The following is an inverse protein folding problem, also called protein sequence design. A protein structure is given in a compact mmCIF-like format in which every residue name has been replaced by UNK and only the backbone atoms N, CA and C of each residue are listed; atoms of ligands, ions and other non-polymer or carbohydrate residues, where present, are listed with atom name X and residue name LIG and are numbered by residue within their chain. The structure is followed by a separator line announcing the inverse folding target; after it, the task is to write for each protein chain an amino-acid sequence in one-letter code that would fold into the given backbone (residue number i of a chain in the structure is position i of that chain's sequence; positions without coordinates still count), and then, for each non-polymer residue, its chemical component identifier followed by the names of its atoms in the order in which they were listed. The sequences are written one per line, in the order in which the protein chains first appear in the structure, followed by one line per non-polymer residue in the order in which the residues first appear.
data_IF_694407285697
#
_entry.id   IF_694407285697
#
_cell.length_a   1.000
_cell.length_b   1.000
_cell.length_c   1.000
_cell.angle_alpha   90.00
_cell.angle_beta   90.00
_cell.angle_gamma   90.00
#
_symmetry.space_group_name_H-M   'P 1'
#
loop_
_entity.id
_entity.type
_entity.pdbx_description
1 polymer ?
#
# COMPACT_ATOMS: atom_id res chain seq x y z
N UNK A 1 -11.24 -18.46 -27.88
CA UNK A 1 -10.95 -17.23 -27.10
C UNK A 1 -10.49 -18.02 -25.78
N UNK A 2 -9.11 -18.12 -25.86
CA UNK A 2 -8.47 -18.84 -24.28
C UNK A 2 -8.85 -17.42 -23.10
N UNK A 3 -9.23 -18.26 -22.24
CA UNK A 3 -9.35 -17.89 -20.74
C UNK A 3 -8.31 -17.23 -20.27
N UNK A 4 -7.62 -16.09 -20.46
CA UNK A 4 -6.35 -15.67 -20.00
C UNK A 4 -6.35 -15.68 -18.35
N UNK A 5 -5.87 -17.23 -18.38
CA UNK A 5 -5.76 -17.26 -16.16
C UNK A 5 -5.01 -16.39 -15.79
N UNK A 6 -5.48 -15.65 -15.12
CA UNK A 6 -4.60 -14.62 -14.28
C UNK A 6 -4.08 -15.63 -13.43
N UNK A 7 -2.65 -15.55 -13.48
CA UNK A 7 -1.85 -16.93 -12.78
C UNK A 7 -1.83 -15.38 -11.07
N UNK A 8 -1.79 -16.26 -9.83
CA UNK A 8 -2.12 -15.28 -8.86
C UNK A 8 -1.33 -16.40 -8.25
N UNK A 9 -0.25 -15.73 -7.31
CA UNK A 9 0.44 -16.27 -5.85
C UNK A 9 0.35 -15.60 -5.45
N UNK A 10 0.54 -16.03 -3.74
CA UNK A 10 0.51 -15.24 -2.40
C UNK A 10 2.09 -15.56 -2.33
N UNK A 11 2.93 -14.08 -1.75
CA UNK A 11 4.73 -14.32 -1.08
C UNK A 11 4.26 -13.40 0.55
N UNK A 12 5.01 -14.34 1.48
CA UNK A 12 4.40 -13.91 2.92
C UNK A 12 6.00 -12.87 2.79
N UNK A 13 5.98 -11.39 3.32
CA UNK A 13 6.84 -11.01 4.11
C UNK A 13 6.64 -10.49 5.01
N UNK A 14 8.49 -11.20 5.85
CA UNK A 14 8.51 -11.06 7.49
C UNK A 14 9.21 -9.48 7.56
N UNK A 15 8.45 -8.88 7.91
CA UNK A 15 9.81 -7.47 8.81
C UNK A 15 10.33 -8.10 10.06
N UNK A 16 11.60 -7.88 10.02
CA UNK A 16 12.41 -8.29 11.25
C UNK A 16 12.09 -6.95 12.23
N UNK A 17 13.05 -7.36 12.98
CA UNK A 17 13.23 -6.33 14.41
C UNK A 17 14.43 -5.72 14.30
N UNK A 18 15.50 -5.89 13.55
CA UNK A 18 16.48 -5.07 12.80
C UNK A 18 16.13 -4.25 11.40
N UNK A 19 14.59 -4.92 10.99
CA UNK A 19 14.08 -3.73 10.00
C UNK A 19 14.16 -4.09 8.61
N UNK A 20 15.20 -5.63 8.53
CA UNK A 20 15.03 -6.08 7.16
C UNK A 20 13.67 -6.66 6.81
N UNK A 21 13.43 -6.96 5.64
CA UNK A 21 12.30 -7.11 5.07
C UNK A 21 12.90 -8.84 4.45
N UNK A 22 12.21 -9.96 4.76
CA UNK A 22 12.82 -10.93 4.06
C UNK A 22 11.47 -11.87 3.30
N UNK A 23 10.91 -11.92 2.36
CA UNK A 23 10.59 -12.31 1.59
C UNK A 23 10.24 -14.15 1.46
N UNK A 24 9.40 -14.95 1.74
CA UNK A 24 9.17 -16.27 1.73
C UNK A 24 9.14 -16.77 0.30
N UNK A 25 9.40 -17.86 -0.27
CA UNK A 25 8.23 -18.87 -1.16
C UNK A 25 7.57 -18.62 -1.58
N UNK A 26 7.29 -17.81 -2.82
CA UNK A 26 5.49 -17.73 -3.25
C UNK A 26 4.83 -18.79 -3.60
N UNK A 27 3.67 -18.67 -3.12
CA UNK A 27 2.73 -20.31 -2.91
C UNK A 27 1.02 -19.44 -3.87
N UNK A 28 0.80 -20.53 -4.75
CA UNK A 28 -0.75 -20.75 -5.14
C UNK A 28 -1.94 -20.08 -4.60
N UNK A 29 -1.58 -20.70 -3.20
CA UNK A 29 -3.03 -21.17 -2.48
C UNK A 29 -2.85 -19.98 -1.09
N UNK A 30 -3.97 -19.11 -0.99
CA UNK A 30 -4.15 -18.01 0.10
C UNK A 30 -4.05 -18.83 1.37
N UNK A 31 -4.60 -20.03 1.73
CA UNK A 31 -4.47 -20.67 2.79
C UNK A 31 -3.30 -21.40 3.48
N UNK A 32 -1.81 -21.99 2.33
CA UNK A 32 -0.62 -22.03 2.08
C UNK A 32 0.00 -20.85 2.82
N UNK A 33 -0.37 -19.65 2.28
CA UNK A 33 0.55 -18.38 2.77
C UNK A 33 -0.08 -18.00 4.38
N UNK A 34 -1.34 -18.24 4.70
CA UNK A 34 -1.11 -18.41 5.71
C UNK A 34 -1.10 -18.72 6.63
N UNK A 35 -0.73 -20.25 6.36
CA UNK A 35 -0.08 -20.56 7.77
C UNK A 35 1.20 -20.72 7.46
N UNK A 36 2.21 -20.25 7.04
CA UNK A 36 3.37 -19.56 6.85
C UNK A 36 3.71 -18.56 7.32
N UNK A 37 2.85 -17.99 7.46
CA UNK A 37 2.49 -16.34 7.51
C UNK A 37 2.20 -16.60 9.42
N UNK A 38 1.63 -17.09 9.89
CA UNK A 38 1.55 -17.47 11.31
C UNK A 38 2.77 -18.34 11.66
N UNK A 39 3.24 -19.38 11.28
CA UNK A 39 4.69 -19.35 11.38
C UNK A 39 5.59 -19.08 12.06
N UNK A 40 5.52 -17.08 10.68
CA UNK A 40 6.90 -16.42 10.07
C UNK A 40 6.73 -15.65 11.94
N UNK A 41 5.25 -15.32 12.15
CA UNK A 41 5.22 -14.09 13.19
C UNK A 41 5.24 -14.69 14.39
N UNK A 42 5.46 -16.02 14.64
CA UNK A 42 5.72 -16.85 16.05
C UNK A 42 6.98 -16.38 16.03
N UNK A 43 7.93 -16.23 15.49
CA UNK A 43 9.55 -15.78 15.34
C UNK A 43 9.24 -14.10 16.25
N UNK A 44 10.42 -14.60 17.31
CA UNK A 44 10.83 -14.01 18.16
C UNK A 44 11.73 -12.42 17.35
N UNK A 45 11.78 -12.84 16.45
CA UNK A 45 13.00 -11.65 15.26
C UNK A 45 11.82 -10.79 14.34
N UNK A 46 10.78 -10.99 14.29
CA UNK A 46 9.75 -10.91 13.75
C UNK A 46 8.68 -9.82 14.19
N UNK A 47 8.55 -8.54 13.42
CA UNK A 47 7.23 -7.43 14.06
C UNK A 47 6.82 -7.21 13.61
N UNK A 48 6.53 -7.86 11.98
CA UNK A 48 5.00 -8.01 11.29
C UNK A 48 5.57 -8.83 10.14
N UNK A 49 4.44 -9.42 9.76
CA UNK A 49 3.88 -10.41 8.63
C UNK A 49 3.27 -10.04 7.75
N UNK A 50 3.38 -9.75 6.48
CA UNK A 50 2.20 -9.41 4.99
C UNK A 50 2.00 -10.39 4.57
N UNK A 51 0.99 -10.78 4.00
CA UNK A 51 0.61 -11.87 2.63
C UNK A 51 0.30 -10.66 1.94
N UNK A 52 1.03 -11.10 0.76
CA UNK A 52 0.94 -10.09 -0.35
C UNK A 52 0.45 -11.00 -1.48
N UNK A 53 -0.40 -10.57 -2.42
CA UNK A 53 -0.90 -11.15 -3.73
C UNK A 53 -0.79 -10.39 -4.65
N UNK A 54 0.08 -11.49 -5.49
CA UNK A 54 0.92 -11.03 -6.99
C UNK A 54 -0.47 -11.51 -7.51
N UNK A 55 -0.42 -10.96 -8.66
CA UNK A 55 -1.26 -10.97 -9.93
C UNK A 55 -0.44 -10.69 -10.97
N UNK A 56 -0.41 -11.25 -12.17
CA UNK A 56 0.07 -11.57 -13.16
C UNK A 56 -1.03 -10.90 -14.36
N UNK A 57 -1.00 -9.50 -14.82
CA UNK A 57 -2.12 -9.25 -15.87
C UNK A 57 -1.42 -9.28 -17.32
N UNK A 58 -1.81 -10.44 -17.91
CA UNK A 58 -1.11 -10.82 -19.46
C UNK A 58 -1.93 -9.64 -19.92
N UNK A 59 -2.84 -8.87 -20.24
CA UNK A 59 -3.34 -8.01 -20.93
C UNK A 59 -2.65 -6.92 -21.43
N UNK A 60 -2.03 -6.32 -19.89
CA UNK A 60 -1.33 -5.35 -19.44
C UNK A 60 0.04 -5.54 -19.67
N UNK A 61 0.65 -6.90 -19.42
CA UNK A 61 2.10 -7.30 -19.19
C UNK A 61 2.68 -6.90 -17.80
N UNK A 62 1.68 -6.23 -16.84
CA UNK A 62 1.62 -5.81 -15.83
C UNK A 62 1.90 -6.45 -14.38
N UNK A 63 2.82 -6.67 -13.38
CA UNK A 63 2.37 -7.29 -11.84
C UNK A 63 1.62 -6.18 -11.50
N UNK A 64 0.80 -6.91 -10.91
CA UNK A 64 -0.12 -6.34 -9.43
C UNK A 64 0.09 -6.97 -8.42
N UNK A 65 1.16 -6.24 -7.55
CA UNK A 65 1.25 -6.58 -5.73
C UNK A 65 0.26 -5.87 -4.47
N UNK A 66 -0.29 -6.54 -4.50
CA UNK A 66 -1.13 -5.86 -3.28
C UNK A 66 -1.03 -6.75 -2.07
N UNK A 67 -0.83 -6.09 -0.64
CA UNK A 67 -0.80 -6.69 0.52
C UNK A 67 -2.67 -6.68 0.65
N UNK A 68 -2.56 -7.92 1.26
CA UNK A 68 -4.69 -8.47 1.45
C UNK A 68 -3.79 -8.86 2.82
N UNK A 69 -2.92 -9.17 4.04
CA UNK A 69 -3.45 -9.54 4.95
C UNK A 69 -2.12 -9.01 5.60
N UNK A 70 -1.84 -8.13 6.81
CA UNK A 70 -0.85 -8.13 7.86
C UNK A 70 -1.66 -8.78 9.31
N UNK A 71 -0.17 -9.14 10.05
CA UNK A 71 0.21 -9.87 11.02
C UNK A 71 0.77 -9.15 11.96
N UNK A 72 0.36 -9.09 13.13
CA UNK A 72 1.19 -8.59 14.22
C UNK A 72 1.69 -9.50 15.51
N UNK A 73 2.89 -9.57 16.01
CA UNK A 73 2.39 -10.68 17.30
C UNK A 73 1.59 -9.89 18.64
N UNK A 74 0.73 -9.20 18.21
CA UNK A 74 -0.30 -9.04 19.19
C UNK A 74 -1.53 -9.30 18.47
N UNK A 75 -1.80 -9.23 17.26
CA UNK A 75 -2.64 -10.09 16.56
C UNK A 75 -2.61 -12.06 16.23
N UNK A 76 -1.25 -12.54 16.82
CA UNK A 76 -1.49 -13.73 16.79
C UNK A 76 -1.64 -14.64 18.20
N UNK A 77 -2.17 -13.66 19.24
CA UNK A 77 -2.07 -14.25 20.10
C UNK A 77 -3.70 -14.37 20.42
N UNK A 78 -4.54 -14.17 20.04
CA UNK A 78 -5.93 -14.18 20.71
C UNK A 78 -6.68 -14.75 19.60
N UNK A 79 -7.03 -16.07 20.45
CA UNK A 79 -7.98 -17.16 19.87
C UNK A 79 -9.00 -16.97 21.49
N UNK A 80 -9.71 -15.95 21.25
CA UNK A 80 -10.64 -15.63 22.20
C UNK A 80 -11.62 -14.03 22.12
N UNK A 81 -12.99 -14.24 21.90
CA UNK A 81 -13.61 -12.87 21.48
C UNK A 81 -13.20 -11.84 22.33
N UNK A 82 -12.90 -10.63 21.50
CA UNK A 82 -13.46 -9.29 22.57
C UNK A 82 -13.11 -8.29 21.02
N UNK A 83 -14.63 -7.83 19.94
CA UNK A 83 -14.72 -6.64 19.78
C UNK A 83 -13.95 -5.23 20.16
N UNK A 84 -12.56 -5.05 20.13
CA UNK A 84 -12.20 -3.88 20.41
C UNK A 84 -11.98 -3.25 18.95
N UNK A 85 -12.68 -2.09 18.57
CA UNK A 85 -12.20 -1.05 18.04
C UNK A 85 -11.46 -0.28 18.50
N UNK A 86 -10.09 -0.42 17.56
CA UNK A 86 -8.88 0.83 18.30
C UNK A 86 -8.27 0.81 17.34
N UNK A 87 -7.87 1.91 17.08
CA UNK A 87 -6.50 2.18 16.36
C UNK A 87 -6.65 1.72 14.68
N UNK A 88 -7.40 2.37 13.87
CA UNK A 88 -7.16 1.77 12.76
C UNK A 88 -5.91 3.56 11.93
N UNK A 89 -4.97 2.48 12.11
CA UNK A 89 -3.68 3.62 11.63
C UNK A 89 -4.10 3.95 10.02
N UNK A 90 -4.43 5.12 9.72
CA UNK A 90 -4.50 5.44 8.49
C UNK A 90 -3.66 5.18 7.42
N UNK A 91 -4.29 4.23 6.88
CA UNK A 91 -3.67 3.64 5.32
C UNK A 91 -4.12 4.19 4.50
N UNK A 92 -3.33 5.12 4.02
CA UNK A 92 -4.14 6.06 3.19
C UNK A 92 -4.71 5.36 1.75
N UNK A 93 -6.05 5.79 1.84
CA UNK A 93 -6.92 5.13 0.93
C UNK A 93 -6.52 5.79 -0.37
N UNK A 94 -6.93 5.16 -1.40
CA UNK A 94 -6.87 5.45 -2.41
C UNK A 94 -7.31 7.04 -3.45
N UNK A 95 -8.36 6.82 -2.24
CA UNK A 95 -9.19 8.45 -2.71
C UNK A 95 -8.45 9.78 -2.77
N UNK A 96 -8.01 9.73 -1.04
CA UNK A 96 -6.46 11.18 -1.12
C UNK A 96 -5.71 11.53 -1.89
N UNK A 97 -4.88 10.32 -2.59
CA UNK A 97 -4.05 10.04 -3.46
C UNK A 97 -4.53 11.00 -4.87
N UNK A 98 -5.30 10.14 -5.79
CA UNK A 98 -6.15 11.45 -6.73
C UNK A 98 -6.73 12.39 -6.41
N UNK A 99 -6.77 13.05 -4.85
CA UNK A 99 -7.56 14.68 -4.62
C UNK A 99 -5.98 15.43 -4.40
N UNK A 100 -4.96 14.57 -4.05
CA UNK A 100 -3.67 15.13 -4.05
C UNK A 100 -3.03 15.94 -5.45
N UNK A 101 -3.22 15.13 -6.30
CA UNK A 101 -2.94 15.17 -7.43
C UNK A 101 -4.09 16.45 -8.57
N UNK A 102 -5.75 16.64 -7.93
CA UNK A 102 -6.08 17.66 -8.38
C UNK A 102 -5.86 18.80 -7.75
N UNK A 103 -5.35 18.61 -6.45
CA UNK A 103 -4.65 19.65 -5.48
C UNK A 103 -3.70 20.74 -6.37
N UNK A 104 -2.80 19.86 -6.66
CA UNK A 104 -1.72 20.25 -7.06
C UNK A 104 -1.64 21.45 -8.43
N UNK A 105 -2.47 20.40 -9.21
CA UNK A 105 -2.93 21.43 -10.26
C UNK A 105 -3.40 22.95 -10.40
N UNK A 106 -4.45 22.69 -9.35
CA UNK A 106 -4.85 24.20 -8.89
C UNK A 106 -4.65 25.01 -8.24
N UNK A 107 -3.21 25.13 -6.98
CA UNK A 107 -2.47 25.70 -6.74
C UNK A 107 -1.13 26.42 -7.81
N UNK A 108 -0.72 25.15 -8.96
CA UNK A 108 -0.13 25.70 -10.11
C UNK A 108 -0.77 26.19 -10.62
N UNK A 109 -1.82 26.68 -10.99
CA UNK A 109 -2.51 27.59 -11.67
C UNK A 109 -2.93 29.03 -11.00
N UNK A 110 -3.25 28.50 -9.52
CA UNK A 110 -3.09 29.96 -9.17
C UNK A 110 -2.16 31.04 -8.49
N UNK A 111 -0.83 29.90 -8.67
CA UNK A 111 0.77 30.97 -8.38
C UNK A 111 0.88 31.33 -10.04
N UNK A 112 0.76 30.91 -10.98
CA UNK A 112 1.05 31.24 -12.27
C UNK A 112 0.00 32.60 -12.52
N UNK A 113 -1.52 32.54 -12.72
CA UNK A 113 -2.18 34.05 -12.29
C UNK A 113 -1.54 34.95 -11.43
N UNK A 114 -1.06 34.96 -10.36
CA UNK A 114 -0.76 35.89 -9.74
C UNK A 114 0.51 36.53 -9.69
N UNK A 115 1.42 35.82 -10.41
CA UNK A 115 2.97 35.90 -10.85
C UNK A 115 2.38 37.31 -12.17
N UNK A 116 1.72 36.10 -13.55
CA UNK A 116 1.02 37.47 -14.21
C UNK A 116 0.69 38.47 -14.03
N UNK A 117 -0.65 38.48 -12.78
CA UNK A 117 -0.86 40.03 -12.37
C UNK A 117 -0.13 40.48 -12.21
N UNK A 118 0.53 40.27 -10.77
CA UNK A 118 1.91 40.88 -10.63
C UNK A 118 2.33 41.77 -11.71
N UNK A 119 3.12 40.60 -12.33
CA UNK A 119 4.00 41.72 -13.87
C UNK A 119 3.51 42.23 -14.80
N UNK A 120 2.11 42.56 -14.79
CA UNK A 120 1.16 43.57 -15.21
C UNK A 120 1.12 44.50 -14.11
N UNK A 121 0.58 44.61 -12.91
CA UNK A 121 0.39 45.73 -12.17
C UNK A 121 1.68 46.45 -11.91
N UNK A 122 2.68 45.49 -11.74
CA UNK A 122 4.16 46.42 -11.12
C UNK A 122 3.98 47.65 -12.10
N UNK A 123 3.94 47.56 -13.82
CA UNK A 123 4.36 48.89 -14.60
C UNK A 123 3.63 49.42 -14.34
N UNK A 124 2.50 49.27 -14.05
CA UNK A 124 0.95 50.09 -14.14
C UNK A 124 1.03 51.15 -12.75
N UNK A 125 1.31 50.51 -11.92
CA UNK A 125 1.96 51.20 -10.38
C UNK A 125 2.94 52.43 -10.43
N UNK A 126 4.24 51.72 -11.29
CA UNK A 126 5.53 52.60 -11.40
C UNK A 126 5.24 53.54 -12.58
N UNK A 127 4.10 53.98 -12.87
CA UNK A 127 4.02 55.21 -14.06
C UNK A 127 3.11 56.14 -13.16
#
# INVERSE_FOLDING_TARGET
MSNAVMSKSYTVVCMRTSGQQMELEPVSDYSSALNSAKDAIGNKNTTEVRIVENKYDQATRKDKKQVIKILTPESAGVAGGSTRRGAQNPGMTRETANRATKGIINIVIAVTVLILLAGIMIPLAMR
#
